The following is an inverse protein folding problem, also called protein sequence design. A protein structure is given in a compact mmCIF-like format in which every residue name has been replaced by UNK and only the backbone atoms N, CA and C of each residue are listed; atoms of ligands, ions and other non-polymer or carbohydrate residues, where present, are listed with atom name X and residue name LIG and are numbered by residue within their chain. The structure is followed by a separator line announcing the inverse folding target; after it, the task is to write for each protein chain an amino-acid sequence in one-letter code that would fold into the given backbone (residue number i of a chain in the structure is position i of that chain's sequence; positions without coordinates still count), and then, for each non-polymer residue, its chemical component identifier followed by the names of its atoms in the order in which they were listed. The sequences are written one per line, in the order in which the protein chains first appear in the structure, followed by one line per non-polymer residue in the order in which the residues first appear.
data_IF_658075392442
#
_entry.id   IF_658075392442
#
_cell.length_a   1.000
_cell.length_b   1.000
_cell.length_c   1.000
_cell.angle_alpha   90.00
_cell.angle_beta   90.00
_cell.angle_gamma   90.00
#
_symmetry.space_group_name_H-M   'P 1'
#
loop_
_entity.id
_entity.type
_entity.pdbx_description
1 polymer ?
#
# COMPACT_ATOMS: atom_id res chain seq x y z
N UNK A 1 -9.40 24.20 3.68
CA UNK A 1 -9.80 22.82 3.61
C UNK A 1 -8.87 21.97 2.61
N UNK A 2 -7.92 21.38 2.98
CA UNK A 2 -7.34 20.12 2.05
C UNK A 2 -8.33 19.66 0.90
N UNK A 3 -8.19 19.29 -0.23
CA UNK A 3 -8.47 18.37 -1.24
C UNK A 3 -8.39 17.13 -1.20
N UNK A 4 -9.18 15.95 -0.71
CA UNK A 4 -9.30 15.15 -1.00
C UNK A 4 -8.43 13.83 -0.11
N UNK A 5 -9.08 13.35 1.35
CA UNK A 5 -8.89 11.72 1.61
C UNK A 5 -10.26 11.53 0.76
N UNK A 6 -9.48 10.85 -0.30
CA UNK A 6 -10.94 10.64 -1.36
C UNK A 6 -12.04 8.76 -0.96
N UNK A 7 -12.74 9.04 -0.19
CA UNK A 7 -13.26 7.77 0.32
C UNK A 7 -13.40 6.94 -1.10
N UNK A 8 -13.33 5.71 -1.12
CA UNK A 8 -13.58 5.03 -2.58
C UNK A 8 -14.74 4.15 -2.17
N UNK A 9 -15.76 4.08 -3.11
CA UNK A 9 -17.29 4.04 -3.48
C UNK A 9 -16.95 2.10 -3.09
N UNK A 10 -16.30 1.66 -2.47
CA UNK A 10 -16.19 0.29 -2.43
C UNK A 10 -16.06 -0.36 -0.80
N UNK A 11 -16.40 -1.19 -0.66
CA UNK A 11 -16.54 -2.10 0.93
C UNK A 11 -15.21 -2.69 1.08
N UNK A 12 -14.21 -2.27 1.95
CA UNK A 12 -13.23 -3.02 2.74
C UNK A 12 -12.91 -4.50 2.23
N UNK A 13 -14.30 -5.21 2.21
CA UNK A 13 -14.24 -6.75 1.92
C UNK A 13 -14.00 -6.73 0.00
N UNK A 14 -15.00 -5.92 -0.78
CA UNK A 14 -14.81 -5.96 -1.90
C UNK A 14 -13.47 -5.44 -2.26
N UNK A 15 -12.46 -4.50 -1.45
CA UNK A 15 -11.71 -4.24 -1.74
C UNK A 15 -10.35 -5.36 -1.23
N UNK A 16 -11.20 -5.71 -0.65
CA UNK A 16 -9.71 -6.88 -0.46
C UNK A 16 -9.67 -8.41 -1.56
N UNK A 17 -11.08 -8.51 -2.02
CA UNK A 17 -10.77 -9.55 -2.96
C UNK A 17 -10.17 -9.06 -4.47
N UNK A 18 -9.88 -7.32 -4.26
CA UNK A 18 -9.72 -7.20 -5.79
C UNK A 18 -7.69 -6.91 -5.39
N UNK A 19 -7.65 -6.96 -4.00
CA UNK A 19 -6.20 -7.03 -3.29
C UNK A 19 -5.65 -8.39 -3.28
N UNK A 20 -6.57 -9.29 -2.95
CA UNK A 20 -6.28 -10.63 -2.69
C UNK A 20 -6.26 -11.03 -4.81
N UNK A 21 -6.54 -10.48 -5.43
CA UNK A 21 -5.94 -10.93 -6.78
C UNK A 21 -4.84 -10.19 -7.51
N UNK A 22 -4.81 -9.09 -6.95
CA UNK A 22 -3.15 -8.50 -7.76
C UNK A 22 -2.41 -9.36 -6.73
N UNK A 23 -2.38 -9.86 -5.76
CA UNK A 23 -1.16 -10.44 -4.76
C UNK A 23 -0.92 -12.23 -5.54
N UNK A 24 -2.12 -13.04 -5.74
CA UNK A 24 -2.09 -14.02 -6.42
C UNK A 24 -1.29 -13.72 -8.09
N UNK A 25 -1.87 -12.93 -8.77
CA UNK A 25 -1.24 -12.55 -9.99
C UNK A 25 0.09 -12.36 -9.85
N UNK A 26 0.81 -11.62 -8.99
CA UNK A 26 2.11 -10.95 -9.10
C UNK A 26 2.93 -12.46 -8.02
N UNK A 27 2.75 -12.34 -6.66
CA UNK A 27 3.16 -13.22 -6.02
C UNK A 27 2.47 -14.65 -5.68
N UNK A 28 1.90 -15.24 -6.11
CA UNK A 28 1.52 -15.91 -6.20
C UNK A 28 0.40 -16.47 -5.21
N UNK A 29 0.39 -15.76 -4.17
CA UNK A 29 -0.44 -15.84 -2.93
C UNK A 29 -1.18 -14.45 -2.43
N UNK A 30 -2.37 -14.89 -1.68
CA UNK A 30 -3.07 -13.99 -1.31
C UNK A 30 -2.05 -12.96 -0.12
N UNK A 31 -2.76 -11.68 -0.09
CA UNK A 31 -2.45 -10.72 1.18
C UNK A 31 -2.56 -11.39 2.41
N UNK A 32 -1.11 -11.05 3.15
CA UNK A 32 -0.77 -11.59 4.04
C UNK A 32 -1.32 -11.06 5.41
N UNK A 33 -1.76 -9.83 5.69
CA UNK A 33 -2.38 -8.61 5.98
C UNK A 33 -3.05 -7.98 5.21
N UNK A 34 -4.67 -7.77 6.48
CA UNK A 34 -5.83 -6.77 5.77
C UNK A 34 -6.49 -6.57 7.10
N UNK A 35 -5.67 -5.96 8.07
CA UNK A 35 -6.65 -5.36 9.28
C UNK A 35 -7.44 -4.02 8.56
N UNK A 36 -8.98 -4.53 8.58
CA UNK A 36 -10.10 -3.01 8.61
C UNK A 36 -10.58 -2.54 9.67
N UNK A 37 -10.54 -1.58 10.29
CA UNK A 37 -11.78 -1.09 11.03
C UNK A 37 -12.53 0.06 10.54
N UNK A 38 -13.64 0.42 11.59
CA UNK A 38 -14.41 1.71 10.87
C UNK A 38 -13.63 3.01 11.03
N UNK A 39 -13.30 3.12 12.33
CA UNK A 39 -12.11 3.97 12.17
C UNK A 39 -10.90 4.34 11.93
N UNK A 40 -10.42 5.52 11.34
CA UNK A 40 -8.81 5.69 10.98
C UNK A 40 -7.71 5.05 12.61
N UNK A 41 -7.07 4.75 11.84
CA UNK A 41 -5.62 4.41 12.59
C UNK A 41 -4.51 5.27 13.10
N UNK A 42 -5.39 5.92 14.05
CA UNK A 42 -4.59 7.53 14.62
C UNK A 42 -3.49 7.46 15.51
N UNK A 43 -3.39 5.79 15.83
CA UNK A 43 -1.83 5.76 16.47
C UNK A 43 -0.70 5.77 15.28
N UNK A 44 -1.40 5.50 13.92
CA UNK A 44 0.20 5.68 13.38
C UNK A 44 0.13 6.57 12.29
N UNK A 45 0.26 7.99 12.55
CA UNK A 45 0.31 9.05 12.11
C UNK A 45 1.50 9.30 12.24
N UNK A 46 2.40 9.04 12.77
CA UNK A 46 4.28 9.68 12.67
C UNK A 46 5.08 8.08 12.59
N UNK A 47 6.17 8.25 11.79
CA UNK A 47 6.90 7.33 11.05
C UNK A 47 7.22 6.19 12.60
N UNK A 48 7.64 7.05 13.62
CA UNK A 48 8.07 6.21 15.04
C UNK A 48 6.55 5.39 15.46
N UNK A 49 5.76 6.14 14.86
CA UNK A 49 4.61 4.83 15.65
C UNK A 49 4.44 3.51 14.58
N UNK A 50 5.42 3.77 13.27
CA UNK A 50 5.15 2.61 12.24
C UNK A 50 6.07 1.82 12.73
N UNK A 51 6.64 1.73 13.93
CA UNK A 51 8.05 0.95 14.13
C UNK A 51 9.34 0.11 13.20
N UNK A 52 9.32 1.86 12.16
CA UNK A 52 10.43 0.88 11.67
C UNK A 52 11.68 0.56 11.55
N UNK A 53 12.02 1.41 13.35
CA UNK A 53 13.71 1.11 13.39
C UNK A 53 13.35 -0.39 13.91
N UNK A 54 12.90 -1.48 14.32
CA UNK A 54 12.29 -2.82 14.76
C UNK A 54 11.94 -3.07 13.31
N UNK A 55 12.00 -3.08 12.23
CA UNK A 55 11.78 -3.65 11.01
C UNK A 55 12.80 -4.65 10.12
N UNK A 56 12.68 -5.86 10.43
CA UNK A 56 13.77 -6.51 9.46
C UNK A 56 13.84 -7.15 8.26
N UNK A 57 12.24 -6.18 7.47
CA UNK A 57 12.09 -7.00 6.73
C UNK A 57 12.88 -6.98 5.33
N UNK A 58 12.81 -8.24 4.34
CA UNK A 58 13.71 -8.48 3.94
C UNK A 58 13.04 -7.84 2.18
N UNK A 59 13.70 -7.70 1.08
CA UNK A 59 13.36 -7.16 -0.48
C UNK A 59 12.92 -8.56 -0.55
N UNK A 60 11.83 -8.24 -0.51
CA UNK A 60 10.54 -9.75 -0.84
C UNK A 60 10.04 -9.04 -2.71
N UNK A 61 10.82 -9.11 -3.95
CA UNK A 61 10.67 -8.56 -4.74
C UNK A 61 9.10 -8.73 -4.98
N UNK A 62 8.51 -10.02 -5.32
CA UNK A 62 6.56 -10.12 -5.92
C UNK A 62 6.28 -9.78 -4.93
N UNK A 63 6.03 -9.97 -3.55
CA UNK A 63 5.31 -9.24 -2.56
C UNK A 63 4.90 -7.68 -2.38
N UNK A 64 6.16 -7.49 -2.51
CA UNK A 64 6.32 -5.81 -2.28
C UNK A 64 5.98 -5.07 -3.42
N UNK A 65 6.09 -5.55 -4.85
CA UNK A 65 5.48 -5.24 -5.59
C UNK A 65 4.03 -5.52 -6.22
N UNK A 66 3.30 -6.55 -5.30
CA UNK A 66 2.15 -6.80 -5.37
C UNK A 66 1.35 -5.53 -4.63
N UNK A 67 2.12 -5.72 -3.48
CA UNK A 67 1.43 -4.17 -2.45
C UNK A 67 1.65 -2.92 -3.26
N UNK A 68 2.77 -2.85 -3.30
CA UNK A 68 2.67 -1.44 -4.21
C UNK A 68 2.07 -1.13 -5.16
N UNK A 69 2.06 -2.31 -6.22
CA UNK A 69 0.42 -2.40 -6.94
C UNK A 69 -0.75 -2.08 -6.78
N UNK A 70 -1.08 -2.24 -5.63
CA UNK A 70 -2.52 -2.88 -5.26
C UNK A 70 -2.93 -1.23 -4.42
N UNK A 71 -1.64 -0.86 -3.45
CA UNK A 71 -1.54 0.57 -3.08
C UNK A 71 -1.94 1.59 -3.94
N UNK A 72 -1.15 1.49 -5.00
CA UNK A 72 -0.94 2.59 -5.60
C UNK A 72 -2.36 1.94 -6.85
N UNK A 73 -3.14 1.76 -6.61
CA UNK A 73 -4.18 1.50 -7.54
C UNK A 73 -5.94 2.09 -6.76
N UNK A 74 -5.13 2.03 -5.41
CA UNK A 74 -6.46 2.40 -4.54
C UNK A 74 -6.05 3.90 -3.96
N UNK A 75 -4.84 4.45 -4.01
CA UNK A 75 -3.96 5.82 -3.44
C UNK A 75 -3.85 6.41 -4.42
N UNK A 76 -3.70 6.66 -5.89
CA UNK A 76 -2.75 7.23 -6.66
C UNK A 76 -1.60 6.98 -6.63
N UNK A 77 -0.83 6.73 -5.56
CA UNK A 77 0.33 6.42 -4.75
C UNK A 77 0.91 7.58 -4.05
N UNK A 78 -0.16 8.16 -3.61
CA UNK A 78 -0.31 8.41 -2.20
C UNK A 78 -0.92 7.62 -0.72
N UNK A 79 -0.34 6.86 -0.34
CA UNK A 79 -0.39 5.92 1.00
C UNK A 79 -0.85 6.53 2.33
N UNK A 80 -1.92 6.86 2.53
CA UNK A 80 -2.10 7.22 4.12
C UNK A 80 -2.13 6.47 5.18
N UNK A 81 -1.31 7.24 5.79
CA UNK A 81 -0.19 6.17 7.01
C UNK A 81 -1.97 5.71 7.97
N UNK A 82 -2.36 6.59 8.43
CA UNK A 82 -3.93 6.39 9.02
C UNK A 82 -4.87 5.40 8.50
N UNK A 83 -4.65 4.76 7.28
CA UNK A 83 -4.81 3.71 6.75
C UNK A 83 -6.03 4.27 5.76
N UNK A 84 -6.02 3.25 4.47
CA UNK A 84 -6.93 3.87 3.07
C UNK A 84 -8.30 3.41 3.56
N UNK A 85 -8.75 4.77 3.02
CA UNK A 85 -10.15 4.88 3.47
C UNK A 85 -11.27 4.36 2.25
N UNK A 86 -12.05 3.81 2.92
CA UNK A 86 -13.19 2.65 1.91
C UNK A 86 -14.42 3.49 2.26
N UNK A 87 -15.77 2.54 1.80
CA UNK A 87 -16.68 3.45 1.89
C UNK A 87 -17.36 3.46 3.40
N UNK A 88 -17.08 2.20 3.68
CA UNK A 88 -17.32 1.20 5.48
C UNK A 88 -16.39 1.58 5.99
N UNK A 89 -15.06 1.61 6.03
CA UNK A 89 -14.07 1.67 6.75
C UNK A 89 -12.59 2.44 6.42
N UNK A 90 -11.67 1.98 6.84
CA UNK A 90 -10.25 1.67 6.75
C UNK A 90 -9.53 0.66 6.95
N UNK A 91 -8.41 0.38 5.57
CA UNK A 91 -7.28 -0.52 5.92
C UNK A 91 -6.36 -0.10 6.05
N UNK A 92 -5.74 -0.85 6.94
CA UNK A 92 -4.30 -0.57 7.64
C UNK A 92 -3.28 -0.99 6.64
N UNK A 93 -2.48 -0.23 5.59
CA UNK A 93 -1.31 -0.66 5.20
C UNK A 93 -0.35 -2.08 5.74
N UNK A 94 0.32 -2.65 5.55
CA UNK A 94 0.96 -3.46 5.70
C UNK A 94 2.48 -2.78 6.53
N UNK A 95 2.50 -2.91 8.05
CA UNK A 95 3.92 -2.14 8.11
C UNK A 95 5.11 -3.22 8.06
N UNK A 96 5.24 -3.79 7.57
CA UNK A 96 6.24 -5.06 7.14
C UNK A 96 6.74 -4.70 5.71
N UNK A 97 5.81 -4.66 4.73
CA UNK A 97 5.19 -4.17 3.43
C UNK A 97 6.19 -2.93 3.22
N UNK A 98 5.49 -1.66 4.32
CA UNK A 98 5.88 -0.30 3.86
C UNK A 98 7.39 -0.38 4.46
N UNK A 99 8.20 -0.99 5.65
CA UNK A 99 9.36 -0.64 5.32
C UNK A 99 10.38 -1.67 4.59
N UNK A 100 9.78 -2.35 3.66
CA UNK A 100 10.42 -3.17 2.51
C UNK A 100 10.92 -2.03 1.47
N UNK A 101 9.62 -1.15 0.88
CA UNK A 101 9.06 -0.41 0.30
C UNK A 101 10.17 0.94 0.86
N UNK A 102 10.47 1.36 1.93
CA UNK A 102 10.88 2.60 2.08
C UNK A 102 12.68 2.25 2.49
N UNK A 103 13.06 1.18 2.59
CA UNK A 103 14.76 0.97 2.38
C UNK A 103 14.84 0.08 1.06
N UNK A 104 13.99 -0.21 -0.15
CA UNK A 104 14.00 -0.33 -1.24
C UNK A 104 14.19 1.27 -1.83
N UNK A 105 13.69 2.42 -1.39
CA UNK A 105 13.60 3.87 -2.02
C UNK A 105 12.44 3.71 -3.27
N UNK A 106 11.50 2.91 -2.93
CA UNK A 106 10.16 3.08 -3.62
C UNK A 106 8.79 3.53 -3.23
N UNK A 107 9.29 4.15 -2.04
CA UNK A 107 8.25 5.28 -1.21
C UNK A 107 9.33 5.94 -0.42
N UNK A 108 8.56 7.21 0.36
CA UNK A 108 9.36 8.21 1.15
C UNK A 108 8.22 8.51 1.92
N UNK A 109 8.34 8.55 3.13
CA UNK A 109 7.35 9.33 4.09
C UNK A 109 8.04 11.07 4.21
N UNK A 110 6.23 11.29 4.04
CA UNK A 110 5.88 12.31 3.94
C UNK A 110 4.88 13.01 5.45
N UNK A 111 5.73 13.31 6.43
CA UNK A 111 5.40 13.67 7.72
C UNK A 111 4.32 14.67 7.77
N UNK A 112 4.16 15.65 7.11
CA UNK A 112 3.90 16.66 6.62
C UNK A 112 2.15 16.35 6.27
N UNK A 113 2.59 15.61 5.31
CA UNK A 113 0.94 15.28 4.50
C UNK A 113 0.07 13.92 5.52
N UNK A 114 1.16 13.18 6.78
CA UNK A 114 0.98 11.94 7.47
C UNK A 114 0.94 10.84 5.59
N UNK A 115 1.35 10.50 4.84
CA UNK A 115 1.41 10.05 4.49
C UNK A 115 2.61 9.24 3.51
N UNK A 116 2.31 8.00 3.20
CA UNK A 116 3.96 7.25 2.32
C UNK A 116 3.75 7.84 1.07
N UNK A 117 4.53 8.14 0.08
CA UNK A 117 4.34 8.96 -1.03
C UNK A 117 5.29 8.05 -2.43
N UNK A 118 5.15 7.80 -3.38
CA UNK A 118 5.42 7.22 -4.31
C UNK A 118 7.13 7.81 -5.10
N UNK A 119 8.09 7.71 -4.84
CA UNK A 119 9.23 7.96 -5.32
C UNK A 119 9.13 7.83 -7.18
N UNK A 120 9.98 8.13 -7.39
CA UNK A 120 10.19 7.78 -8.98
C UNK A 120 10.07 6.54 -9.13
N UNK A 121 11.47 6.23 -8.39
CA UNK A 121 12.13 4.43 -8.22
C UNK A 121 10.54 3.47 -8.30
N UNK A 122 9.74 4.29 -7.78
CA UNK A 122 8.34 3.46 -7.13
C UNK A 122 7.74 3.71 -8.24
N UNK A 123 7.68 4.32 -9.33
CA UNK A 123 6.93 4.24 -10.33
C UNK A 123 7.84 3.58 -11.34
N UNK A 124 8.84 3.62 -11.44
CA UNK A 124 9.31 3.13 -12.60
C UNK A 124 9.24 1.19 -12.39
N UNK A 125 9.21 1.06 -11.30
CA UNK A 125 8.87 -0.36 -10.39
C UNK A 125 7.82 -0.91 -11.02
N UNK A 126 6.65 0.05 -10.77
CA UNK A 126 5.30 0.00 -11.43
C UNK A 126 4.92 -0.50 -12.56
N UNK A 127 5.90 0.99 -13.36
CA UNK A 127 5.98 0.57 -15.00
C UNK A 127 6.30 -0.78 -15.67
N UNK A 128 7.59 -0.91 -15.14
CA UNK A 128 7.77 -2.14 -15.32
C UNK A 128 6.93 -3.72 -14.78
N UNK A 129 5.84 -3.45 -13.97
CA UNK A 129 4.95 -4.49 -13.81
C UNK A 129 3.92 -4.60 -14.82
N UNK A 130 3.42 -3.18 -15.21
CA UNK A 130 2.28 -3.30 -16.08
C UNK A 130 2.79 -3.65 -17.06
N UNK A 131 4.30 -3.71 -17.55
CA UNK A 131 5.15 -3.61 -18.96
C UNK A 131 4.91 -5.53 -18.92
N UNK A 132 5.32 -6.42 -18.43
CA UNK A 132 5.25 -7.96 -17.72
C UNK A 132 3.63 -8.23 -18.31
N UNK A 133 3.06 -8.48 -19.86
CA UNK A 133 2.90 -9.56 -20.55
C UNK A 133 0.73 -9.64 -19.45
N UNK A 134 0.15 -8.59 -19.44
CA UNK A 134 -1.24 -8.91 -20.26
C UNK A 134 -1.49 -9.25 -21.09
N UNK A 135 -0.27 -9.85 -21.90
CA UNK A 135 -0.75 -10.14 -23.41
C UNK A 135 0.28 -11.58 -23.33
N UNK A 136 -0.21 -12.57 -22.67
CA UNK A 136 0.20 -14.01 -23.01
C UNK A 136 -0.52 -15.18 -22.76
N UNK A 137 -1.19 -15.53 -23.79
CA UNK A 137 -2.55 -16.78 -23.32
C UNK A 137 -3.76 -16.68 -22.90
#
# INVERSE_FOLDING_TARGET
MSKGDHVLPISCENARVIFDNICLRIDGKKASAWTSQAAPFLDLETIEAWGQEANNAKNEKSRTDAFLFGYTLFTGGRIPMKGIQFSDGYVRPDAWVVGALLKSDRIFCNPSAKMFELTEHGWDRLSGLSGISFIRK
#
